data_IF_640484961605
#
_entry.id   IF_640484961605
#
_cell.length_a   1.000
_cell.length_b   1.000
_cell.length_c   1.000
_cell.angle_alpha   90.00
_cell.angle_beta   90.00
_cell.angle_gamma   90.00
#
_symmetry.space_group_name_H-M   'P 1'
#
loop_
_entity.id
_entity.type
_entity.pdbx_description
1 polymer ?
#
# COMPACT_ATOMS: atom_id res chain seq x y z
N UNK A 1 -26.23 -7.97 5.28
CA UNK A 1 -26.64 -6.81 5.58
C UNK A 1 -24.38 -6.50 5.74
N UNK A 2 -24.29 -4.99 5.15
CA UNK A 2 -23.19 -4.59 4.75
C UNK A 2 -22.03 -5.02 6.13
N UNK A 3 -20.86 -5.23 6.28
CA UNK A 3 -20.25 -5.05 7.06
C UNK A 3 -19.45 -3.76 7.28
N UNK A 4 -20.23 -2.97 8.48
CA UNK A 4 -19.09 -1.39 8.32
C UNK A 4 -18.31 -1.98 8.90
N UNK A 5 -17.49 -1.06 8.62
CA UNK A 5 -15.85 -1.33 8.76
C UNK A 5 -15.50 -0.36 10.01
N UNK A 6 -15.03 -0.41 11.08
CA UNK A 6 -14.29 0.39 12.13
C UNK A 6 -12.70 0.39 12.31
N UNK A 7 -12.24 1.00 12.30
CA UNK A 7 -10.74 0.83 12.64
C UNK A 7 -10.33 1.80 14.36
N UNK A 8 -10.29 0.68 15.11
CA UNK A 8 -10.02 0.73 16.46
C UNK A 8 -11.74 1.78 17.20
N UNK A 9 -12.76 1.06 17.12
CA UNK A 9 -14.06 1.79 16.95
C UNK A 9 -14.24 3.18 16.63
N UNK A 10 -13.48 3.23 15.28
CA UNK A 10 -13.70 4.80 14.73
C UNK A 10 -14.52 4.26 13.46
N UNK A 11 -15.51 4.81 12.71
CA UNK A 11 -15.92 4.94 11.31
C UNK A 11 -14.82 5.56 10.39
N UNK A 12 -14.95 5.11 9.12
CA UNK A 12 -14.26 5.71 8.05
C UNK A 12 -14.61 7.42 7.78
N UNK A 13 -15.38 7.98 8.05
CA UNK A 13 -16.01 9.37 7.77
C UNK A 13 -15.50 10.17 9.04
N UNK A 14 -15.03 9.16 10.52
CA UNK A 14 -14.52 9.83 11.67
C UNK A 14 -12.95 9.99 11.53
N UNK A 15 -12.53 8.78 10.60
CA UNK A 15 -11.28 9.01 10.69
C UNK A 15 -10.52 9.99 9.71
N UNK A 16 -11.25 10.44 8.68
CA UNK A 16 -11.09 11.22 7.88
C UNK A 16 -11.15 12.50 8.38
N UNK A 17 -11.64 12.88 9.57
CA UNK A 17 -11.83 13.95 10.06
C UNK A 17 -10.87 14.79 11.25
N UNK A 18 -9.89 13.56 11.24
CA UNK A 18 -8.91 12.91 12.09
C UNK A 18 -7.56 13.74 12.10
N UNK A 19 -6.66 14.80 12.70
CA UNK A 19 -5.54 14.80 12.60
C UNK A 19 -4.36 14.19 12.45
N UNK A 20 -3.46 14.28 11.28
CA UNK A 20 -2.48 13.38 11.50
C UNK A 20 -2.07 12.95 12.85
N UNK A 21 -1.89 13.88 13.67
CA UNK A 21 -1.54 13.19 14.95
C UNK A 21 -1.89 12.54 15.55
N UNK A 22 -3.40 13.31 15.90
CA UNK A 22 -4.45 12.13 16.47
C UNK A 22 -4.22 10.05 16.08
N UNK A 23 -4.21 10.81 14.65
CA UNK A 23 -4.19 9.67 13.67
C UNK A 23 -3.24 8.23 14.04
N UNK A 24 -2.04 9.11 14.44
CA UNK A 24 -0.90 8.30 14.37
C UNK A 24 -0.65 7.86 16.27
N UNK A 25 -1.52 8.38 17.28
CA UNK A 25 -1.24 8.04 18.55
C UNK A 25 -2.29 6.34 18.20
N UNK A 26 -3.31 6.02 17.25
CA UNK A 26 -4.10 5.44 16.94
C UNK A 26 -3.13 4.34 16.00
N UNK A 27 -2.06 4.52 15.56
CA UNK A 27 -1.46 3.48 15.00
C UNK A 27 -0.82 2.37 15.45
N UNK A 28 -0.27 1.16 14.89
CA UNK A 28 1.16 0.44 15.54
C UNK A 28 2.73 1.14 16.08
N UNK A 29 3.16 1.07 16.56
CA UNK A 29 4.34 1.53 17.47
C UNK A 29 5.26 2.29 16.20
N UNK A 30 5.40 0.78 14.91
CA UNK A 30 6.79 1.14 13.41
C UNK A 30 6.20 2.62 13.43
N UNK A 31 4.82 2.49 12.89
CA UNK A 31 3.97 3.55 12.06
C UNK A 31 3.97 4.97 12.83
N UNK A 32 3.61 4.89 14.03
CA UNK A 32 3.56 6.33 15.17
C UNK A 32 5.08 6.64 15.15
N UNK A 33 6.15 5.78 14.81
CA UNK A 33 7.34 6.39 15.45
C UNK A 33 7.44 7.31 13.70
N UNK A 34 7.33 6.45 12.53
CA UNK A 34 7.55 7.39 10.94
C UNK A 34 6.54 8.89 11.43
N UNK A 35 5.44 8.34 11.84
CA UNK A 35 4.68 9.77 11.57
C UNK A 35 4.81 10.73 12.76
N UNK A 36 5.33 10.40 14.03
CA UNK A 36 5.45 11.73 14.87
C UNK A 36 7.13 11.78 14.98
N UNK A 37 7.85 10.69 15.29
CA UNK A 37 9.54 10.98 15.83
C UNK A 37 10.89 11.24 14.51
N UNK A 38 10.32 10.40 13.32
CA UNK A 38 10.96 10.41 12.52
C UNK A 38 10.66 11.43 11.30
N UNK A 39 9.01 12.13 10.92
CA UNK A 39 8.58 12.55 10.53
C UNK A 39 8.52 11.86 8.83
N UNK A 40 7.81 12.64 8.08
CA UNK A 40 7.90 12.48 6.51
C UNK A 40 9.28 12.64 5.93
N UNK A 41 9.93 11.72 5.03
CA UNK A 41 10.81 12.32 3.72
C UNK A 41 10.29 13.14 2.87
N UNK A 42 11.28 13.69 1.84
CA UNK A 42 11.06 14.57 1.17
C UNK A 42 10.20 13.90 -0.08
N UNK A 43 10.59 12.88 -0.37
CA UNK A 43 9.66 11.86 -1.73
C UNK A 43 8.07 11.86 -0.90
N UNK A 44 7.71 11.66 0.01
CA UNK A 44 6.59 11.51 1.04
C UNK A 44 5.85 12.77 0.94
N UNK A 45 6.37 13.39 1.03
CA UNK A 45 6.26 14.91 0.90
C UNK A 45 4.94 15.52 -0.72
N UNK A 46 6.30 15.09 -1.58
CA UNK A 46 5.67 15.53 -2.79
C UNK A 46 4.69 14.62 -3.33
N UNK A 47 4.66 13.11 -2.72
CA UNK A 47 3.26 12.45 -2.72
C UNK A 47 1.84 13.25 -2.35
N UNK A 48 2.33 13.78 -0.71
CA UNK A 48 1.25 14.34 0.18
C UNK A 48 0.67 15.60 -0.98
N UNK A 49 1.44 16.40 -1.70
CA UNK A 49 1.18 17.53 -2.16
C UNK A 49 0.64 17.43 -3.52
N UNK A 50 0.82 15.82 -4.34
CA UNK A 50 0.11 15.70 -5.42
C UNK A 50 -1.50 15.22 -5.15
N UNK A 51 -1.47 14.46 -4.10
CA UNK A 51 -3.15 14.22 -3.86
C UNK A 51 -4.03 14.86 -3.48
N UNK A 52 -3.31 15.96 -2.73
CA UNK A 52 -3.91 17.18 -2.21
C UNK A 52 -4.57 18.31 -3.41
N UNK A 53 -3.42 18.34 -4.48
CA UNK A 53 -3.59 18.98 -5.75
C UNK A 53 -4.66 18.10 -6.52
N UNK A 54 -4.93 17.20 -6.72
CA UNK A 54 -5.75 16.11 -7.32
C UNK A 54 -6.17 14.58 -6.70
N UNK A 55 -7.25 15.23 -6.48
CA UNK A 55 -8.06 14.08 -5.57
C UNK A 55 -8.66 12.99 -6.88
N UNK A 56 -9.17 13.26 -8.07
CA UNK A 56 -9.18 11.85 -9.38
C UNK A 56 -8.29 11.47 -10.03
N UNK A 57 -6.85 11.89 -9.83
CA UNK A 57 -6.23 11.55 -10.90
C UNK A 57 -5.07 10.24 -10.08
N UNK A 58 -5.00 9.33 -11.05
CA UNK A 58 -4.18 7.91 -10.93
C UNK A 58 -2.70 8.40 -10.60
N UNK A 59 -2.19 8.39 -8.81
CA UNK A 59 -1.34 8.94 -8.12
C UNK A 59 0.05 8.16 -8.73
N UNK A 60 1.09 8.00 -9.33
CA UNK A 60 2.22 7.44 -9.26
C UNK A 60 2.85 7.56 -8.55
N UNK A 61 3.69 6.78 -7.57
CA UNK A 61 4.73 6.79 -6.50
C UNK A 61 5.92 5.39 -6.39
N UNK A 62 6.68 5.73 -6.25
CA UNK A 62 8.14 5.07 -5.44
C UNK A 62 8.24 4.29 -4.31
N UNK A 63 7.49 5.59 -3.39
CA UNK A 63 7.43 5.71 -2.04
C UNK A 63 6.80 4.71 -1.51
N UNK A 64 7.50 3.46 -0.88
CA UNK A 64 7.00 1.72 -0.70
C UNK A 64 6.96 1.79 0.89
N UNK A 65 7.67 2.79 0.98
CA UNK A 65 7.56 3.04 2.63
C UNK A 65 6.50 3.76 3.38
N UNK A 66 5.78 4.65 2.67
CA UNK A 66 4.81 5.09 3.40
C UNK A 66 3.58 5.26 3.80
N UNK A 67 2.86 5.33 4.85
CA UNK A 67 1.74 4.48 5.12
C UNK A 67 0.60 5.73 4.90
N UNK A 68 -0.36 4.36 4.69
CA UNK A 68 -1.61 5.14 4.07
C UNK A 68 -2.51 5.97 5.36
N UNK A 69 -2.47 6.77 5.37
CA UNK A 69 -3.11 8.25 5.81
C UNK A 69 -4.93 8.05 6.03
N UNK A 70 -5.38 8.60 6.60
CA UNK A 70 -7.52 8.16 6.35
C UNK A 70 -7.72 9.17 4.83
N UNK A 71 -7.05 10.79 4.77
CA UNK A 71 -7.13 11.13 3.58
C UNK A 71 -7.33 10.74 3.12
N UNK A 72 -6.43 9.32 2.58
CA UNK A 72 -6.20 8.68 1.30
C UNK A 72 -7.43 7.65 0.98
N UNK A 73 -8.20 7.58 1.34
CA UNK A 73 -9.19 6.76 1.44
C UNK A 73 -10.26 6.94 -0.09
N UNK A 74 -9.78 6.24 -1.10
CA UNK A 74 -10.55 6.47 -2.29
C UNK A 74 -9.50 6.50 -3.52
N UNK A 75 -8.32 6.70 -3.04
CA UNK A 75 -7.62 7.39 -4.36
C UNK A 75 -7.35 5.83 -4.75
N UNK A 76 -6.55 6.09 -5.82
CA UNK A 76 -6.11 5.22 -6.78
C UNK A 76 -4.29 5.23 -6.93
N UNK A 77 -3.53 4.75 -6.00
CA UNK A 77 -2.43 4.72 -6.51
C UNK A 77 -1.35 3.88 -7.57
N UNK A 78 -0.61 4.28 -8.03
CA UNK A 78 0.17 3.84 -8.79
C UNK A 78 1.72 3.17 -8.14
N UNK A 79 1.59 1.33 -7.24
CA UNK A 79 3.04 1.38 -6.74
C UNK A 79 3.87 0.84 -7.39
N UNK A 80 4.78 1.53 -7.54
CA UNK A 80 6.07 0.87 -8.26
C UNK A 80 6.56 -0.48 -7.57
N UNK A 81 6.78 -2.03 -8.07
CA UNK A 81 7.53 -2.81 -7.85
C UNK A 81 8.64 -3.52 -8.11
N UNK A 82 9.28 -2.34 -8.82
CA UNK A 82 10.54 -2.65 -9.52
C UNK A 82 11.04 -3.15 -11.07
N UNK A 83 9.24 -3.06 -11.71
CA UNK A 83 9.24 -3.46 -13.28
C UNK A 83 8.09 -2.74 -13.51
N UNK A 84 7.18 -2.77 -12.67
CA UNK A 84 5.71 -2.12 -13.34
C UNK A 84 5.01 -1.28 -11.93
N UNK A 85 4.00 -0.68 -12.24
CA UNK A 85 3.02 -0.12 -11.77
C UNK A 85 1.86 -0.34 -11.43
N UNK A 86 1.64 -0.96 -10.10
CA UNK A 86 0.82 -2.18 -9.26
C UNK A 86 -0.42 -1.09 -8.94
N UNK A 87 -1.45 -1.28 -9.90
CA UNK A 87 -2.72 -0.40 -9.18
C UNK A 87 -3.60 -0.69 -8.25
N UNK A 88 -3.52 0.38 -6.94
CA UNK A 88 -4.11 -0.23 -5.72
C UNK A 88 -5.14 0.92 -5.90
N UNK A 89 -6.23 0.66 -5.54
CA UNK A 89 -7.43 1.23 -4.86
C UNK A 89 -7.79 1.29 -3.79
N UNK A 90 -7.01 2.34 -2.67
CA UNK A 90 -7.18 2.58 -1.84
C UNK A 90 -8.48 2.31 -0.58
N UNK A 91 -8.73 0.88 0.06
CA UNK A 91 -9.96 0.92 0.90
C UNK A 91 -9.59 1.62 2.26
N UNK A 92 -11.20 1.46 2.85
CA UNK A 92 -10.46 2.07 4.64
C UNK A 92 -10.06 0.93 5.73
N UNK A 93 -10.10 0.03 4.72
CA UNK A 93 -9.26 -1.20 5.44
C UNK A 93 -7.67 -1.52 5.70
N UNK A 94 -7.57 -0.63 4.39
CA UNK A 94 -6.17 -0.62 4.56
C UNK A 94 -5.30 0.57 4.88
N UNK A 95 -5.89 1.30 5.82
CA UNK A 95 -5.91 2.50 6.96
C UNK A 95 -4.84 1.96 7.93
N UNK A 96 -3.37 2.31 8.00
CA UNK A 96 -2.29 1.88 8.56
C UNK A 96 -1.52 1.29 8.78
N UNK A 97 -1.45 0.60 7.24
CA UNK A 97 -0.64 0.00 6.72
C UNK A 97 0.22 0.83 5.51
N UNK A 98 1.49 -0.15 5.23
CA UNK A 98 2.17 0.34 4.03
C UNK A 98 1.93 0.18 3.05
N UNK A 99 2.10 1.10 2.29
CA UNK A 99 1.82 0.85 0.47
C UNK A 99 2.63 -0.05 0.00
N UNK A 100 3.67 -0.23 0.09
CA UNK A 100 4.68 -1.69 0.02
C UNK A 100 4.08 -2.82 -0.05
N UNK A 101 3.13 -2.96 1.23
CA UNK A 101 2.54 -4.22 1.42
C UNK A 101 1.60 -4.44 0.14
N UNK A 102 1.30 -3.48 -0.29
CA UNK A 102 -0.13 -4.01 -1.25
C UNK A 102 0.30 -4.11 -2.44
N UNK A 103 1.93 -4.14 -2.99
CA UNK A 103 2.74 -4.39 -4.42
C UNK A 103 3.89 -5.07 -4.40
N UNK A 104 3.64 -6.64 -4.68
CA UNK A 104 4.71 -7.70 -4.59
C UNK A 104 5.90 -7.25 -5.49
N UNK A 105 7.19 -7.56 -4.51
CA UNK A 105 7.82 -7.30 -5.49
C UNK A 105 8.69 -8.63 -6.21
N UNK A 106 8.44 -9.88 -5.89
CA UNK A 106 8.57 -10.71 -6.01
C UNK A 106 7.18 -11.37 -6.87
N UNK A 107 7.74 -12.47 -7.96
CA UNK A 107 6.53 -13.47 -8.60
C UNK A 107 6.52 -14.83 -7.11
N UNK A 108 5.59 -14.98 -6.92
CA UNK A 108 5.74 -16.28 -5.94
C UNK A 108 5.92 -17.79 -6.76
N UNK A 109 6.88 -18.41 -6.59
CA UNK A 109 7.35 -20.00 -7.25
C UNK A 109 6.30 -20.55 -6.66
N UNK A 110 5.58 -22.01 -7.52
CA UNK A 110 5.31 -22.31 -6.84
C UNK A 110 6.30 -23.92 -7.65
N UNK A 111 6.28 -24.78 -6.88
CA UNK A 111 6.88 -26.15 -6.60
C UNK A 111 6.53 -27.06 -7.28
N UNK A 112 6.20 -27.14 -8.69
CA UNK A 112 5.79 -27.97 -9.41
C UNK A 112 6.68 -29.45 -9.33
N UNK A 113 6.01 -30.32 -9.94
CA UNK A 113 6.72 -31.97 -10.12
C UNK A 113 8.06 -31.66 -9.96
N UNK A 114 8.78 -32.76 -9.23
CA UNK A 114 10.15 -32.76 -9.57
C UNK A 114 10.66 -32.78 -11.15
N UNK A 115 11.46 -31.96 -11.12
CA UNK A 115 12.32 -31.63 -12.84
C UNK A 115 10.94 -30.96 -14.01
N UNK A 116 10.21 -30.06 -13.82
CA UNK A 116 9.58 -29.27 -14.25
C UNK A 116 9.53 -28.00 -14.31
N UNK A 117 9.94 -27.20 -15.08
CA UNK A 117 10.49 -25.93 -14.38
C UNK A 117 11.89 -25.70 -14.06
N UNK A 118 12.35 -26.12 -13.47
CA UNK A 118 13.25 -26.16 -12.14
C UNK A 118 14.54 -26.05 -12.71
N UNK A 119 15.10 -26.90 -14.20
CA UNK A 119 16.34 -26.50 -14.67
C UNK A 119 15.73 -26.07 -15.89
N UNK A 120 17.32 -24.87 -16.35
CA UNK A 120 17.27 -24.55 -17.59
C UNK A 120 17.25 -25.69 -19.22
N UNK A 121 17.33 -26.85 -18.86
CA UNK A 121 16.55 -27.85 -19.39
C UNK A 121 15.23 -28.02 -19.75
N UNK A 122 14.59 -28.44 -18.53
CA UNK A 122 13.39 -28.62 -18.40
C UNK A 122 12.55 -27.06 -19.07
N UNK A 123 12.75 -26.36 -19.58
CA UNK A 123 12.27 -24.92 -19.57
C UNK A 123 11.80 -25.67 -20.92
N UNK A 124 12.10 -26.06 -22.08
CA UNK A 124 11.99 -26.60 -23.71
C UNK A 124 10.93 -28.20 -23.36
N UNK A 125 10.88 -28.63 -22.08
CA UNK A 125 9.96 -29.57 -22.52
C UNK A 125 8.38 -29.21 -22.99
N UNK A 126 7.68 -30.06 -24.56
CA UNK A 126 6.54 -29.79 -24.61
C UNK A 126 5.38 -30.29 -23.44
N UNK A 127 4.86 -29.16 -22.94
CA UNK A 127 3.65 -30.18 -21.89
C UNK A 127 3.14 -30.99 -22.94
N UNK A 128 2.43 -32.10 -22.54
CA UNK A 128 1.29 -32.93 -23.87
C UNK A 128 0.04 -32.49 -23.24
#
# INVERSE_FOLDING_TARGET
MAKVFTFRGKTAEELQKLSLEEFAKMVPSRQRRALLKRGMTEDEKKVFRKFRKSRDKFIKTQTRDMIIVPEMIGLKFGIHNGKEWVTVDIKAEMVGHRLGEFSQTRKRVLHSAPGIGATKSSKFVPLK
#
